data_IF_194401543635
#
_entry.id   IF_194401543635
#
_cell.length_a   1.000
_cell.length_b   1.000
_cell.length_c   1.000
_cell.angle_alpha   90.00
_cell.angle_beta   90.00
_cell.angle_gamma   90.00
#
_symmetry.space_group_name_H-M   'P 1'
#
loop_
_entity.id
_entity.type
_entity.pdbx_description
1 polymer ?
#
# COMPACT_ATOMS: atom_id res chain seq x y z
N UNK A 1 -8.55 -1.32 -2.49
CA UNK A 1 -8.76 -0.36 -2.02
C UNK A 1 -9.41 -0.29 -0.17
N UNK A 2 -9.10 0.66 0.33
CA UNK A 2 -8.93 1.01 1.26
C UNK A 2 -9.68 2.07 2.32
N UNK A 3 -10.28 3.02 1.43
CA UNK A 3 -10.69 4.27 1.98
C UNK A 3 -12.12 4.02 3.46
N UNK A 4 -12.81 3.13 2.85
CA UNK A 4 -13.53 2.78 3.98
C UNK A 4 -13.07 2.71 5.73
N UNK A 5 -11.91 2.32 5.76
CA UNK A 5 -11.17 1.91 6.86
C UNK A 5 -10.80 3.64 7.45
N UNK A 6 -11.06 4.32 6.81
CA UNK A 6 -10.94 5.76 7.87
C UNK A 6 -11.09 5.88 9.18
N UNK A 7 -12.27 5.63 9.45
CA UNK A 7 -12.59 5.59 11.11
C UNK A 7 -11.88 4.60 11.92
N UNK A 8 -11.63 3.67 11.55
CA UNK A 8 -10.44 2.61 12.61
C UNK A 8 -9.43 3.24 12.27
N UNK A 9 -8.77 3.72 11.24
CA UNK A 9 -7.51 4.25 11.33
C UNK A 9 -7.46 5.17 12.19
N UNK A 10 -8.31 6.25 12.32
CA UNK A 10 -8.47 7.57 13.26
C UNK A 10 -8.60 6.81 14.79
N UNK A 11 -9.29 6.24 14.74
CA UNK A 11 -9.82 5.28 16.17
C UNK A 11 -8.11 4.67 16.57
N UNK A 12 -7.67 3.85 15.74
CA UNK A 12 -6.16 3.36 16.26
C UNK A 12 -5.08 4.45 16.36
N UNK A 13 -4.94 5.80 15.92
CA UNK A 13 -4.02 6.52 16.53
C UNK A 13 -3.32 6.65 15.54
N UNK A 14 -2.69 6.37 14.57
CA UNK A 14 -2.00 6.11 13.99
C UNK A 14 -1.30 7.02 12.67
N UNK A 15 0.25 7.08 12.84
CA UNK A 15 0.58 8.35 12.16
C UNK A 15 0.42 8.89 10.49
N UNK A 16 0.27 7.01 10.09
CA UNK A 16 0.48 7.23 8.72
C UNK A 16 -0.78 5.56 8.72
N UNK A 17 -1.24 5.88 7.19
CA UNK A 17 -2.19 5.08 6.76
C UNK A 17 -1.35 4.74 5.04
N UNK A 18 -1.13 3.20 4.52
CA UNK A 18 -1.05 2.93 3.40
C UNK A 18 -2.09 1.87 3.23
N UNK A 19 -2.37 2.23 1.90
CA UNK A 19 -3.78 1.67 1.20
C UNK A 19 -3.28 1.82 -0.11
N UNK A 20 -4.20 1.22 -0.99
CA UNK A 20 -4.41 1.91 -2.50
C UNK A 20 -5.92 2.12 -2.61
N UNK A 21 -6.11 2.60 -3.82
CA UNK A 21 -7.09 3.44 -4.71
C UNK A 21 -7.73 4.49 -3.85
N UNK A 22 -6.66 5.47 -3.60
CA UNK A 22 -7.86 6.50 -2.22
C UNK A 22 -8.54 7.39 -3.32
N UNK A 23 -9.65 7.90 -3.27
CA UNK A 23 -10.05 8.79 -3.86
C UNK A 23 -10.05 9.75 -3.32
N UNK A 24 -9.91 10.92 -4.30
CA UNK A 24 -9.53 12.41 -3.91
C UNK A 24 -10.82 13.11 -2.52
N UNK A 25 -12.13 13.10 -2.99
CA UNK A 25 -13.19 13.39 -1.73
C UNK A 25 -12.87 12.84 -0.20
N UNK A 26 -13.05 11.43 0.08
CA UNK A 26 -12.56 10.71 1.27
C UNK A 26 -10.64 11.08 1.38
N UNK A 27 -9.93 11.28 1.39
CA UNK A 27 -8.87 11.77 1.74
C UNK A 27 -8.03 12.77 1.90
N UNK A 28 -9.29 14.11 0.90
CA UNK A 28 -8.90 15.35 1.59
C UNK A 28 -10.04 15.49 2.94
N UNK A 29 -10.65 15.02 3.11
CA UNK A 29 -11.95 14.94 4.28
C UNK A 29 -10.81 14.27 5.58
N UNK A 30 -9.79 13.46 5.48
CA UNK A 30 -9.40 12.55 6.16
C UNK A 30 -8.18 13.35 6.88
N UNK A 31 -7.96 14.33 5.75
CA UNK A 31 -6.37 15.44 6.08
C UNK A 31 -6.79 16.77 6.73
N UNK A 32 -8.35 17.17 6.50
CA UNK A 32 -9.08 18.17 7.27
C UNK A 32 -9.11 17.55 8.71
N UNK A 33 -9.54 16.60 9.09
CA UNK A 33 -9.89 15.91 10.55
C UNK A 33 -8.50 15.55 11.32
N UNK A 34 -7.40 15.37 10.50
CA UNK A 34 -6.16 14.94 11.24
C UNK A 34 -4.79 15.32 10.57
N UNK A 35 -3.60 15.24 11.24
CA UNK A 35 -2.61 15.38 10.68
C UNK A 35 -2.17 13.64 10.16
N UNK A 36 -3.06 12.69 9.97
CA UNK A 36 -2.85 11.57 9.31
C UNK A 36 -1.64 11.70 7.81
N UNK A 37 -0.44 11.27 7.46
CA UNK A 37 0.13 10.88 6.67
C UNK A 37 -0.50 9.82 5.62
N UNK A 38 -1.55 10.00 4.22
CA UNK A 38 -1.89 9.33 3.97
C UNK A 38 -0.58 8.45 2.71
N UNK A 39 -0.47 7.06 2.53
CA UNK A 39 -0.21 6.37 1.66
C UNK A 39 -0.72 5.87 0.47
N UNK A 40 -1.02 6.61 -0.81
CA UNK A 40 -1.84 5.69 -1.54
C UNK A 40 -0.84 4.85 -2.66
N UNK A 41 -0.56 3.56 -2.67
CA UNK A 41 0.44 3.38 -3.30
C UNK A 41 -0.65 2.02 -4.47
N UNK A 42 0.05 1.91 -5.79
CA UNK A 42 -0.85 1.15 -6.71
C UNK A 42 -1.26 -0.15 -5.93
N UNK A 43 -2.79 -0.43 -6.80
CA UNK A 43 -3.36 -1.83 -6.10
C UNK A 43 -2.38 -2.79 -6.41
N UNK A 44 -1.69 -3.59 -7.55
CA UNK A 44 -1.25 -4.06 -8.40
C UNK A 44 0.08 -4.41 -7.36
N UNK A 45 0.59 -3.30 -7.08
CA UNK A 45 2.07 -3.12 -5.71
C UNK A 45 1.94 -3.14 -4.43
N UNK A 46 0.54 -3.68 -3.71
CA UNK A 46 0.13 -4.00 -2.48
C UNK A 46 -0.52 -5.29 -1.97
N UNK A 47 -0.81 -5.32 -3.80
CA UNK A 47 -1.34 -6.73 -3.18
C UNK A 47 -0.74 -7.86 -4.34
N UNK A 48 0.06 -7.61 -5.06
CA UNK A 48 0.67 -8.82 -5.46
C UNK A 48 1.92 -9.76 -4.63
N UNK A 49 2.35 -8.59 -3.73
CA UNK A 49 3.43 -9.65 -3.27
C UNK A 49 3.01 -10.78 -2.35
N UNK A 50 1.48 -10.75 -1.85
CA UNK A 50 1.28 -11.66 -0.71
C UNK A 50 1.16 -13.16 -1.87
N UNK A 51 0.74 -12.64 -3.19
CA UNK A 51 0.99 -14.05 -4.40
C UNK A 51 1.59 -15.25 -3.59
N UNK A 52 2.96 -14.76 -3.38
CA UNK A 52 4.47 -15.30 -3.43
C UNK A 52 3.75 -16.28 -2.06
N UNK A 53 3.11 -15.62 -0.74
CA UNK A 53 3.07 -16.49 0.12
C UNK A 53 2.30 -17.21 -0.02
N UNK A 54 1.02 -17.02 -0.37
CA UNK A 54 -0.53 -17.71 -0.92
C UNK A 54 0.21 -19.02 -1.71
N UNK A 55 1.47 -19.19 -2.67
CA UNK A 55 2.03 -20.07 -3.56
C UNK A 55 2.35 -21.31 -2.47
N UNK A 56 3.36 -20.65 -1.50
CA UNK A 56 3.94 -21.90 -0.69
C UNK A 56 2.65 -21.93 0.61
N UNK A 57 2.20 -21.45 0.76
CA UNK A 57 0.81 -22.01 1.63
C UNK A 57 -0.16 -22.99 1.00
N UNK A 58 -0.44 -23.30 -0.61
CA UNK A 58 -1.12 -23.93 -1.54
C UNK A 58 -0.31 -25.46 -1.93
N UNK A 59 1.11 -24.77 -1.98
CA UNK A 59 2.23 -25.72 -2.34
C UNK A 59 2.33 -26.81 -1.18
N UNK A 60 2.75 -26.06 0.39
CA UNK A 60 2.57 -26.77 1.86
C UNK A 60 1.18 -28.22 1.69
N UNK A 61 -0.19 -27.31 1.29
CA UNK A 61 -1.14 -28.18 1.85
C UNK A 61 -1.41 -29.44 0.88
N UNK A 62 -0.41 -28.94 -0.68
CA UNK A 62 0.12 -30.02 -1.94
C UNK A 62 0.43 -31.40 -0.78
N UNK A 63 1.52 -30.70 -0.48
CA UNK A 63 2.32 -31.67 0.09
C UNK A 63 1.44 -32.64 1.24
N UNK A 64 0.86 -31.89 2.00
CA UNK A 64 0.07 -32.70 3.02
C UNK A 64 -0.73 -33.88 2.51
N UNK A 65 -1.57 -33.75 1.44
CA UNK A 65 -2.43 -34.38 0.91
C UNK A 65 -1.79 -35.09 -0.32
N UNK A 66 -0.94 -35.38 -1.16
CA UNK A 66 -0.35 -36.14 -1.81
C UNK A 66 -0.52 -35.92 -3.08
N UNK A 67 -1.08 -34.52 -3.42
CA UNK A 67 -2.48 -33.95 -4.55
C UNK A 67 -1.05 -33.85 -5.89
N UNK A 68 0.51 -34.13 -5.73
CA UNK A 68 0.87 -33.54 -6.71
C UNK A 68 0.29 -32.71 -7.63
N UNK A 69 -0.25 -31.30 -7.39
CA UNK A 69 -0.23 -30.15 -7.71
C UNK A 69 1.03 -29.07 -7.94
N UNK A 70 1.28 -28.13 -8.78
CA UNK A 70 2.27 -27.34 -9.11
C UNK A 70 1.00 -26.03 -8.87
N UNK A 71 2.12 -24.94 -8.37
CA UNK A 71 1.59 -23.59 -8.34
C UNK A 71 2.69 -22.59 -8.77
N UNK A 72 2.24 -21.69 -9.30
CA UNK A 72 3.07 -21.27 -10.25
C UNK A 72 2.43 -19.32 -9.58
N UNK A 73 3.23 -18.17 -9.55
CA UNK A 73 3.14 -17.03 -9.50
C UNK A 73 3.05 -16.02 -10.96
N UNK A 74 2.02 -15.56 -11.28
CA UNK A 74 2.15 -14.97 -12.75
C UNK A 74 3.15 -13.84 -12.30
N UNK A 75 4.73 -13.18 -12.83
CA UNK A 75 5.40 -12.35 -12.44
C UNK A 75 4.94 -10.98 -13.89
N UNK A 76 3.77 -11.29 -14.38
CA UNK A 76 3.71 -10.64 -15.74
C UNK A 76 2.86 -8.92 -14.72
N UNK A 77 3.53 -7.62 -14.51
CA UNK A 77 2.87 -7.15 -14.14
C UNK A 77 2.09 -6.26 -14.88
N UNK A 78 0.76 -6.63 -14.34
CA UNK A 78 -0.67 -6.30 -14.84
C UNK A 78 -1.06 -4.77 -14.08
N UNK A 79 -0.55 -3.88 -13.73
CA UNK A 79 -0.80 -2.46 -13.05
C UNK A 79 -1.28 -1.72 -14.46
N UNK A 80 -2.12 -1.17 -14.58
CA UNK A 80 -2.55 -0.48 -16.00
C UNK A 80 -1.70 1.01 -15.70
N UNK A 81 -1.64 1.13 -14.62
CA UNK A 81 -0.99 3.02 -14.47
C UNK A 81 0.93 2.49 -14.38
N UNK A 82 1.95 3.59 -15.02
CA UNK A 82 2.81 3.57 -15.76
C UNK A 82 3.57 4.92 -15.37
N UNK A 83 2.41 5.62 -15.13
CA UNK A 83 3.31 7.13 -14.79
C UNK A 83 3.48 7.33 -13.30
N UNK A 84 4.63 8.03 -13.58
CA UNK A 84 5.35 8.18 -12.12
C UNK A 84 6.31 10.20 -12.24
N UNK A 85 5.37 10.77 -11.31
CA UNK A 85 5.96 11.63 -11.19
C UNK A 85 7.11 12.02 -9.82
N UNK A 86 8.55 11.99 -10.05
CA UNK A 86 9.23 12.33 -9.20
C UNK A 86 9.09 13.28 -7.89
N UNK A 87 8.98 12.63 -6.60
CA UNK A 87 8.97 13.91 -5.70
C UNK A 87 10.04 14.99 -5.74
N UNK A 88 9.68 16.51 -5.72
CA UNK A 88 10.61 17.48 -5.92
C UNK A 88 11.70 17.13 -4.86
N UNK A 89 12.90 17.78 -5.17
CA UNK A 89 13.87 17.55 -4.43
C UNK A 89 13.46 18.48 -2.95
N UNK A 90 13.53 17.95 -2.00
CA UNK A 90 13.76 18.48 -0.88
C UNK A 90 14.76 19.37 -0.82
N UNK A 91 14.66 20.91 -0.52
CA UNK A 91 15.33 22.14 -0.28
C UNK A 91 15.77 22.20 1.21
N UNK A 92 16.92 21.72 1.61
CA UNK A 92 17.16 21.84 3.11
C UNK A 92 16.76 23.36 3.30
N UNK A 93 16.37 23.72 4.38
CA UNK A 93 16.03 24.55 5.03
C UNK A 93 17.06 25.60 6.00
N UNK A 94 17.90 26.53 5.55
CA UNK A 94 18.93 26.81 6.10
C UNK A 94 18.62 27.06 7.65
N UNK A 95 19.61 26.59 8.48
CA UNK A 95 19.65 26.77 9.70
C UNK A 95 18.51 28.57 9.97
N UNK A 96 18.00 28.67 10.80
CA UNK A 96 17.70 29.90 11.64
C UNK A 96 18.62 30.10 12.89
N UNK A 97 19.74 31.14 12.05
CA UNK A 97 20.76 31.64 13.30
C UNK A 97 20.02 32.67 14.15
N UNK A 98 19.47 32.00 15.38
CA UNK A 98 19.03 33.23 15.92
C UNK A 98 20.22 34.25 16.67
N UNK A 99 20.18 35.60 16.55
CA UNK A 99 21.42 36.43 17.20
C UNK A 99 20.89 36.51 18.88
#
# INVERSE_FOLDING_TARGET
SGDSLFDAVRAAGVDAFLTADLRHHPSSEAREHSDLALLDAAHWATEWPWTEQAAAQLDEISDRHGWDLRTHVSRIVTDPWTAHAAAPAVRASAPSLSV
#
